data_IF_331782991054
#
_entry.id   IF_331782991054
#
_cell.length_a   1.000
_cell.length_b   1.000
_cell.length_c   1.000
_cell.angle_alpha   90.00
_cell.angle_beta   90.00
_cell.angle_gamma   90.00
#
_symmetry.space_group_name_H-M   'P 1'
#
loop_
_entity.id
_entity.type
_entity.pdbx_description
1 polymer ?
#
# COMPACT_ATOMS: atom_id res chain seq x y z
N UNK A 1 -1.28 14.86 4.23
CA UNK A 1 -0.58 13.66 4.21
C UNK A 1 -1.83 12.86 5.59
N UNK A 2 -2.20 12.39 4.02
CA UNK A 2 -3.63 11.22 4.53
C UNK A 2 -2.75 9.87 5.42
N UNK A 3 -3.54 10.43 6.78
CA UNK A 3 -3.33 9.80 7.66
C UNK A 3 -4.42 8.21 7.84
N UNK A 4 -3.31 6.79 7.59
CA UNK A 4 -3.51 5.44 7.38
C UNK A 4 -4.38 5.19 8.61
N UNK A 5 -5.63 5.90 9.37
CA UNK A 5 -5.69 5.72 10.90
C UNK A 5 -6.42 4.61 10.90
N UNK A 6 -6.73 3.97 9.91
CA UNK A 6 -7.43 2.79 10.26
C UNK A 6 -6.62 1.57 9.77
N UNK A 7 -4.90 1.73 9.26
CA UNK A 7 -5.13 0.12 8.80
C UNK A 7 -4.07 -0.14 10.44
N UNK A 8 -4.93 -1.57 10.51
CA UNK A 8 -4.63 -2.37 11.46
C UNK A 8 -3.90 -3.28 10.87
N UNK A 9 -2.42 -3.35 10.69
CA UNK A 9 -1.36 -3.89 9.60
C UNK A 9 -0.08 -3.66 10.29
N UNK A 10 1.08 -4.72 9.43
CA UNK A 10 2.34 -4.36 9.28
C UNK A 10 2.82 -4.01 7.89
N UNK A 11 3.35 -2.84 7.87
CA UNK A 11 4.18 -2.63 6.49
C UNK A 11 5.63 -3.32 6.16
N UNK A 12 5.95 -3.25 5.22
CA UNK A 12 7.40 -4.29 5.01
C UNK A 12 7.79 -3.22 3.47
N UNK A 13 9.19 -2.40 4.02
CA UNK A 13 9.92 -1.71 3.15
C UNK A 13 10.91 -2.64 2.23
N UNK A 14 10.81 -2.94 1.23
CA UNK A 14 11.87 -3.44 0.62
C UNK A 14 12.65 -3.18 -0.64
N UNK A 15 13.46 -4.01 -1.22
CA UNK A 15 14.39 -3.02 -2.33
C UNK A 15 14.69 -4.56 -2.73
N UNK A 16 15.12 -4.92 -4.67
CA UNK A 16 15.39 -5.86 -4.86
C UNK A 16 16.43 -6.78 -3.97
N UNK A 17 17.47 -6.60 -3.13
CA UNK A 17 18.55 -6.72 -2.27
C UNK A 17 17.99 -7.79 -0.95
N UNK A 18 17.04 -6.86 -0.34
CA UNK A 18 16.27 -7.68 0.68
C UNK A 18 14.75 -8.80 0.23
N UNK A 19 14.77 -8.85 -1.08
CA UNK A 19 13.35 -9.91 -1.46
C UNK A 19 13.45 -10.61 -1.17
N UNK A 20 14.89 -11.90 -0.99
CA UNK A 20 15.03 -13.07 -1.15
C UNK A 20 14.94 -13.09 0.09
N UNK A 21 15.55 -12.17 1.53
CA UNK A 21 15.07 -12.42 3.02
C UNK A 21 13.56 -11.93 3.18
N UNK A 22 12.47 -11.43 2.74
CA UNK A 22 11.06 -10.90 2.52
C UNK A 22 10.50 -12.39 1.69
N UNK A 23 10.86 -13.04 1.30
CA UNK A 23 10.34 -14.21 0.32
C UNK A 23 10.50 -15.46 1.82
N UNK A 24 11.79 -15.67 2.30
CA UNK A 24 11.87 -16.78 3.21
C UNK A 24 11.17 -16.73 4.56
N UNK A 25 11.12 -15.19 4.82
CA UNK A 25 10.14 -14.50 5.79
C UNK A 25 8.82 -15.05 5.96
N UNK A 26 8.56 -14.68 4.67
CA UNK A 26 6.95 -14.84 4.40
C UNK A 26 6.45 -15.02 3.14
N UNK A 27 7.16 -16.93 2.93
CA UNK A 27 6.43 -17.37 1.56
C UNK A 27 5.20 -17.70 1.06
N UNK A 28 4.24 -17.16 2.26
CA UNK A 28 3.33 -17.35 1.54
C UNK A 28 2.49 -15.62 0.55
N UNK A 29 3.63 -14.47 0.99
CA UNK A 29 3.87 -13.53 -0.39
C UNK A 29 4.57 -13.81 -1.05
N UNK A 30 5.03 -14.69 -1.60
CA UNK A 30 5.85 -15.33 -3.02
C UNK A 30 5.15 -15.10 -4.43
N UNK A 31 3.86 -15.78 -4.22
CA UNK A 31 2.82 -15.72 -5.40
C UNK A 31 2.53 -14.21 -5.93
N UNK A 32 1.97 -13.80 -4.85
CA UNK A 32 1.56 -12.25 -5.01
C UNK A 32 2.88 -11.20 -5.45
N UNK A 33 3.99 -11.37 -4.78
CA UNK A 33 5.01 -10.69 -5.15
C UNK A 33 6.03 -11.15 -6.83
N UNK A 34 5.88 -12.44 -7.30
CA UNK A 34 6.13 -12.87 -8.18
C UNK A 34 5.15 -11.89 -9.82
N UNK A 35 3.76 -12.16 -9.34
CA UNK A 35 2.95 -11.33 -9.67
C UNK A 35 2.88 -10.49 -10.39
N UNK A 36 3.22 -9.06 -9.40
CA UNK A 36 3.12 -8.15 -8.68
C UNK A 36 4.77 -7.44 -9.26
N UNK A 37 5.69 -8.13 -9.39
CA UNK A 37 6.93 -7.45 -9.57
C UNK A 37 7.67 -8.18 -11.14
N UNK A 38 6.48 -9.10 -11.73
CA UNK A 38 6.87 -9.31 -12.92
C UNK A 38 6.57 -7.96 -13.88
N UNK A 39 7.54 -7.78 -14.95
CA UNK A 39 7.59 -6.63 -15.71
C UNK A 39 6.51 -6.41 -16.72
N UNK A 40 5.89 -7.69 -16.96
CA UNK A 40 4.58 -8.03 -17.60
C UNK A 40 3.36 -7.52 -16.80
N UNK A 41 3.69 -7.23 -15.52
CA UNK A 41 2.28 -7.13 -14.51
C UNK A 41 1.55 -5.64 -14.79
N UNK A 42 2.24 -4.80 -15.12
CA UNK A 42 1.65 -3.17 -15.22
C UNK A 42 1.36 -3.06 -16.63
N UNK A 43 1.87 -4.15 -17.49
CA UNK A 43 1.89 -3.23 -19.00
C UNK A 43 0.42 -2.83 -19.62
N UNK A 44 -1.13 -2.95 -18.62
CA UNK A 44 -2.01 -2.63 -19.10
C UNK A 44 -1.42 -0.80 -18.75
N UNK A 45 -0.60 -0.31 -17.78
CA UNK A 45 -0.60 1.00 -17.51
C UNK A 45 0.14 1.87 -18.85
N UNK A 46 0.47 1.15 -19.66
CA UNK A 46 1.57 1.34 -20.86
C UNK A 46 0.31 2.27 -21.62
N UNK A 47 0.92 3.35 -22.27
CA UNK A 47 0.08 3.81 -23.57
C UNK A 47 -0.10 3.73 -24.74
N UNK A 48 -1.23 2.79 -24.77
CA UNK A 48 -1.81 2.28 -26.39
C UNK A 48 -0.78 1.85 -27.34
N UNK A 49 -0.13 2.62 -27.87
CA UNK A 49 1.05 2.06 -28.96
C UNK A 49 2.08 1.64 -28.23
N UNK A 50 2.70 1.67 -27.35
CA UNK A 50 3.90 1.46 -26.51
C UNK A 50 3.02 0.13 -26.20
N UNK A 51 1.96 -0.21 -25.68
CA UNK A 51 1.67 -1.87 -25.83
C UNK A 51 1.44 -2.67 -27.24
N UNK A 52 1.81 -2.12 -28.50
CA UNK A 52 1.23 -2.76 -29.74
C UNK A 52 2.60 -2.76 -30.36
N UNK A 53 3.22 -1.37 -29.88
CA UNK A 53 4.86 -1.56 -31.14
C UNK A 53 5.96 -1.85 -29.92
N UNK A 54 6.29 -1.72 -28.83
CA UNK A 54 6.76 -1.55 -27.87
C UNK A 54 7.07 -0.15 -27.23
N UNK A 55 7.69 0.01 -26.42
CA UNK A 55 8.61 1.67 -25.75
C UNK A 55 9.77 1.63 -26.72
N UNK A 56 10.17 2.65 -27.38
CA UNK A 56 11.38 3.29 -28.23
C UNK A 56 12.30 3.63 -27.13
N UNK A 57 11.85 3.55 -25.87
CA UNK A 57 13.25 3.64 -24.95
C UNK A 57 12.60 2.52 -23.56
N UNK A 58 14.28 2.14 -23.35
CA UNK A 58 13.67 1.16 -21.70
C UNK A 58 13.50 1.81 -21.01
N UNK A 59 12.00 1.87 -20.41
CA UNK A 59 11.03 2.26 -18.96
C UNK A 59 12.53 1.71 -17.88
N UNK A 60 12.70 2.61 -17.22
CA UNK A 60 12.91 1.94 -15.55
C UNK A 60 12.10 1.43 -14.58
N UNK A 61 12.57 0.39 -14.18
CA UNK A 61 12.47 -0.50 -13.49
C UNK A 61 12.38 -0.54 -12.05
N UNK A 62 11.26 -0.40 -11.05
CA UNK A 62 10.82 -0.58 -9.77
C UNK A 62 11.73 -0.83 -8.98
N UNK A 63 12.44 -0.60 -8.16
CA UNK A 63 13.56 -1.26 -7.30
C UNK A 63 13.64 -0.87 -5.92
N UNK A 64 12.23 0.01 -5.43
CA UNK A 64 12.07 0.22 -4.14
C UNK A 64 10.49 -0.13 -3.50
N UNK A 65 9.85 -0.63 -2.56
CA UNK A 65 9.11 -0.93 -2.27
C UNK A 65 8.49 -0.94 -1.08
N UNK A 66 6.90 -0.83 -1.17
CA UNK A 66 6.71 -0.72 0.13
C UNK A 66 5.33 -1.01 0.04
N UNK A 67 5.06 -2.59 0.67
CA UNK A 67 4.19 -3.25 1.04
C UNK A 67 3.25 -2.83 2.11
N UNK A 68 1.53 -2.94 2.36
CA UNK A 68 1.50 -2.62 3.00
C UNK A 68 0.03 -3.60 2.92
N UNK A 69 -0.16 -3.94 4.58
CA UNK A 69 -1.97 -4.84 4.43
C UNK A 69 -2.82 -4.00 4.71
N UNK A 70 -3.81 -3.60 4.18
CA UNK A 70 -4.61 -2.57 4.70
C UNK A 70 -6.04 -3.44 5.24
N UNK A 71 -6.26 -3.11 5.91
CA UNK A 71 -7.85 -3.29 7.27
C UNK A 71 -8.72 -2.27 6.69
N UNK A 72 -9.56 -2.34 6.34
CA UNK A 72 -10.95 -1.62 5.86
C UNK A 72 -12.62 -1.97 7.05
N UNK A 73 -12.51 -1.39 8.01
CA UNK A 73 -14.08 -1.41 9.09
C UNK A 73 -15.14 -1.19 7.78
N UNK A 74 -16.07 -1.61 8.48
CA UNK A 74 -17.06 -0.98 7.73
C UNK A 74 -17.72 0.84 8.39
N UNK A 75 -17.83 1.48 7.55
CA UNK A 75 -17.73 2.71 7.37
C UNK A 75 -17.07 3.54 7.37
N UNK A 76 -15.47 2.98 7.34
CA UNK A 76 -14.38 3.76 6.91
C UNK A 76 -14.03 3.62 5.77
N UNK A 77 -13.66 4.63 5.39
CA UNK A 77 -12.83 5.12 4.30
C UNK A 77 -11.46 5.30 3.96
N UNK A 78 -10.71 5.66 3.22
CA UNK A 78 -9.53 6.42 3.27
C UNK A 78 -9.60 7.38 2.07
N UNK A 79 -9.28 8.62 2.94
CA UNK A 79 -9.36 9.95 2.51
C UNK A 79 -8.21 9.99 0.84
N UNK A 80 -8.92 11.33 0.69
CA UNK A 80 -8.32 11.54 -1.00
C UNK A 80 -6.53 12.04 -0.86
N UNK A 81 -5.37 11.40 -1.93
CA UNK A 81 -3.71 11.10 -1.53
C UNK A 81 -3.97 10.99 -2.65
N UNK A 82 -2.23 11.24 -2.94
CA UNK A 82 -1.13 10.44 -3.61
C UNK A 82 -0.28 9.65 -3.08
N UNK A 83 0.43 8.50 -2.99
CA UNK A 83 0.56 7.61 -2.09
C UNK A 83 2.46 8.12 -2.52
N UNK A 84 3.17 8.42 -1.12
CA UNK A 84 4.35 8.92 -1.11
C UNK A 84 5.42 8.26 -0.21
N UNK A 85 4.79 7.34 0.29
CA UNK A 85 5.47 6.49 1.77
C UNK A 85 7.06 6.43 1.51
N UNK A 86 7.58 6.01 0.49
CA UNK A 86 9.40 6.55 0.58
C UNK A 86 9.91 7.46 0.28
N UNK A 87 8.66 8.93 0.38
CA UNK A 87 9.69 9.97 -0.07
C UNK A 87 10.58 10.32 0.61
N UNK A 88 9.58 10.46 2.49
CA UNK A 88 11.24 10.97 3.46
C UNK A 88 12.29 10.05 3.49
N UNK A 89 12.31 8.01 3.38
CA UNK A 89 13.64 7.36 3.57
C UNK A 89 13.99 7.94 2.42
N UNK A 90 13.53 8.39 1.09
CA UNK A 90 14.25 8.33 -0.34
C UNK A 90 15.33 9.40 -0.03
N UNK A 91 14.73 10.64 0.76
CA UNK A 91 15.01 11.81 0.61
C UNK A 91 14.46 12.70 -0.67
N UNK A 92 13.94 12.11 -1.47
CA UNK A 92 13.93 12.71 -2.89
C UNK A 92 12.48 13.78 -2.97
N UNK A 93 12.21 14.91 -3.19
CA UNK A 93 11.63 15.61 -2.80
C UNK A 93 10.15 15.32 -3.83
N UNK A 94 9.12 14.88 -3.43
CA UNK A 94 7.79 15.28 -4.29
C UNK A 94 8.00 13.58 -5.04
N UNK A 95 8.62 12.51 -4.25
CA UNK A 95 8.75 11.46 -5.23
C UNK A 95 7.41 10.22 -4.86
N UNK A 96 7.42 10.20 -5.72
CA UNK A 96 5.66 9.51 -6.01
C UNK A 96 6.14 7.86 -6.80
N UNK A 97 5.27 6.71 -6.03
CA UNK A 97 5.38 5.47 -6.81
C UNK A 97 5.50 5.90 -8.39
N UNK A 98 5.98 4.79 -9.09
CA UNK A 98 5.82 5.09 -10.55
C UNK A 98 4.40 4.26 -11.10
N UNK A 99 3.91 3.33 -10.22
CA UNK A 99 2.46 2.38 -9.78
C UNK A 99 2.34 2.04 -8.51
N UNK A 100 1.10 1.88 -8.34
CA UNK A 100 0.46 1.04 -7.21
C UNK A 100 -0.29 -0.12 -7.50
N UNK A 101 -0.39 -1.08 -6.80
CA UNK A 101 -1.03 -2.44 -7.33
C UNK A 101 -1.74 -2.79 -5.74
N UNK A 102 -3.17 -3.56 -6.27
CA UNK A 102 -3.85 -3.66 -4.94
C UNK A 102 -4.70 -5.30 -5.31
N UNK A 103 -3.79 -5.85 -4.39
CA UNK A 103 -4.60 -6.88 -4.40
C UNK A 103 -6.06 -7.46 -3.03
N UNK A 104 -7.37 -7.24 -3.89
CA UNK A 104 -8.38 -7.58 -2.74
C UNK A 104 -8.33 -9.07 -2.22
N UNK A 105 -8.12 -9.41 -0.87
CA UNK A 105 -8.07 -10.75 0.05
C UNK A 105 -8.92 -10.84 0.57
N UNK A 106 -9.96 -10.24 0.59
CA UNK A 106 -11.40 -10.33 1.12
C UNK A 106 -11.84 -9.10 1.28
N UNK A 107 -13.28 -9.28 0.34
CA UNK A 107 -14.42 -8.46 0.37
C UNK A 107 -15.67 -8.95 0.78
N UNK A 108 -16.38 -8.21 2.23
CA UNK A 108 -17.29 -8.69 2.69
C UNK A 108 -18.61 -8.86 1.94
N UNK A 109 -18.89 -10.04 1.92
CA UNK A 109 -20.49 -10.17 1.29
C UNK A 109 -21.56 -9.15 1.05
N UNK A 110 -22.65 -8.90 0.53
CA UNK A 110 -23.65 -8.00 0.65
C UNK A 110 -22.99 -6.54 1.11
N UNK A 111 -22.25 -6.11 0.84
CA UNK A 111 -21.31 -4.59 1.28
C UNK A 111 -22.09 -3.99 -0.09
N UNK A 112 -22.04 -2.93 0.46
CA UNK A 112 -22.39 -1.47 -0.56
C UNK A 112 -21.32 -0.22 -0.34
N UNK A 113 -20.47 0.37 -1.48
CA UNK A 113 -19.76 1.20 -1.14
C UNK A 113 -18.27 0.46 -1.13
N UNK A 114 -17.07 0.86 -0.90
CA UNK A 114 -15.77 0.51 -0.82
C UNK A 114 -14.99 0.31 -2.04
N UNK A 115 -15.44 1.14 -3.27
CA UNK A 115 -15.11 1.48 -4.24
C UNK A 115 -13.42 2.18 -4.51
N UNK A 116 -12.79 1.95 -4.84
CA UNK A 116 -11.00 2.62 -5.34
C UNK A 116 -11.92 3.86 -6.20
N UNK A 117 -11.68 5.11 -6.24
CA UNK A 117 -12.03 6.16 -6.97
C UNK A 117 -10.26 6.66 -7.34
N UNK A 118 -10.09 6.65 -8.58
CA UNK A 118 -9.52 7.54 -9.06
C UNK A 118 -9.09 8.52 -9.71
N UNK A 119 -8.28 9.27 -9.59
CA UNK A 119 -8.63 11.02 -9.72
C UNK A 119 -6.87 11.54 -10.56
N UNK A 120 -6.85 12.05 -11.76
CA UNK A 120 -6.11 13.03 -12.13
C UNK A 120 -6.75 14.72 -11.42
N UNK A 121 -5.73 14.71 -11.23
CA UNK A 121 -6.07 16.42 -10.55
C UNK A 121 -7.24 15.91 -9.48
N UNK A 122 -8.58 16.77 -10.14
CA UNK A 122 -9.69 17.09 -10.04
C UNK A 122 -10.92 16.10 -10.82
N UNK A 123 -10.43 15.70 -11.53
CA UNK A 123 -11.16 15.14 -12.66
C UNK A 123 -11.24 13.25 -12.51
N UNK A 124 -12.30 12.66 -12.17
CA UNK A 124 -12.55 10.87 -12.20
C UNK A 124 -11.76 10.74 -13.62
N UNK A 125 -11.18 9.45 -12.80
CA UNK A 125 -10.08 8.78 -13.95
C UNK A 125 -10.84 7.39 -14.09
N UNK A 126 -11.23 6.60 -13.27
CA UNK A 126 -11.80 5.77 -12.55
C UNK A 126 -12.19 5.17 -11.91
N UNK A 127 -13.02 4.20 -11.59
CA UNK A 127 -13.71 3.64 -10.42
C UNK A 127 -13.43 2.23 -10.17
N UNK A 128 -12.93 1.27 -9.14
CA UNK A 128 -13.02 -0.09 -9.21
C UNK A 128 -14.17 -0.01 -8.30
N UNK A 129 -14.65 -1.20 -8.16
CA UNK A 129 -15.35 -2.06 -7.39
C UNK A 129 -14.54 -3.43 -7.00
N UNK A 130 -14.30 -3.50 -5.60
CA UNK A 130 -13.45 -4.11 -5.01
C UNK A 130 -14.26 -5.88 -5.31
N UNK A 131 -13.39 -6.98 -5.78
CA UNK A 131 -13.57 -7.96 -5.78
C UNK A 131 -12.85 -9.02 -4.96
N UNK A 132 -13.37 -10.17 -4.64
CA UNK A 132 -12.17 -10.88 -3.56
C UNK A 132 -11.06 -11.58 -4.87
N UNK A 133 -9.90 -11.64 -4.89
CA UNK A 133 -8.60 -11.93 -5.99
C UNK A 133 -8.91 -10.89 -6.96
N UNK A 134 -9.05 -9.89 -7.24
CA UNK A 134 -9.24 -8.81 -7.83
C UNK A 134 -7.89 -8.06 -7.89
N UNK A 135 -6.95 -8.17 -8.59
CA UNK A 135 -5.74 -7.63 -8.83
C UNK A 135 -5.64 -6.30 -9.54
N UNK A 136 -5.09 -4.98 -9.18
CA UNK A 136 -5.27 -4.06 -9.89
C UNK A 136 -4.20 -3.16 -9.88
N UNK A 137 -3.79 -2.74 -10.95
CA UNK A 137 -2.92 -1.36 -10.92
C UNK A 137 -2.87 -0.13 -11.92
N UNK A 138 -2.75 0.57 -10.73
CA UNK A 138 -2.79 2.16 -11.42
C UNK A 138 -1.54 3.22 -11.16
N UNK A 139 -1.64 4.06 -11.72
CA UNK A 139 -0.36 4.96 -12.12
C UNK A 139 -0.35 5.64 -10.63
N UNK A 140 1.17 5.55 -10.21
CA UNK A 140 1.07 6.17 -8.66
C UNK A 140 1.04 7.86 -8.89
N UNK A 141 1.22 8.47 -9.51
CA UNK A 141 0.83 10.09 -10.11
C UNK A 141 -0.69 10.12 -10.08
N UNK A 142 -1.40 9.29 -9.48
CA UNK A 142 -3.40 9.36 -9.24
C UNK A 142 -3.46 9.73 -8.07
N UNK A 143 -4.25 11.02 -7.93
CA UNK A 143 -4.99 10.82 -6.69
C UNK A 143 -6.05 9.66 -6.35
N UNK A 144 -6.17 9.21 -5.33
CA UNK A 144 -6.57 8.58 -5.16
C UNK A 144 -7.73 8.03 -3.99
N UNK A 145 -8.83 7.35 -3.55
CA UNK A 145 -9.45 7.31 -2.45
C UNK A 145 -9.83 6.48 -2.34
N UNK A 146 -10.66 5.89 -1.05
CA UNK A 146 -11.32 4.60 -1.15
C UNK A 146 -12.98 5.00 0.03
N UNK A 147 -13.91 5.34 -1.10
CA UNK A 147 -14.97 5.46 -0.43
C UNK A 147 -15.56 4.32 0.78
N UNK A 148 -16.65 4.81 2.28
CA UNK A 148 -16.57 3.86 2.86
C UNK A 148 -17.70 2.47 2.50
N UNK A 149 -17.57 1.95 3.23
CA UNK A 149 -18.62 0.77 2.73
C UNK A 149 -19.47 0.40 3.74
N UNK A 150 -20.71 -0.03 3.66
CA UNK A 150 -21.68 -0.54 4.44
C UNK A 150 -22.28 -1.82 4.23
N UNK A 151 -22.95 -2.15 5.36
CA UNK A 151 -23.37 -3.59 5.05
C UNK A 151 -22.13 -4.87 5.89
N UNK A 152 -22.26 -6.16 5.04
CA UNK A 152 -21.80 -7.15 5.78
C UNK A 152 -21.91 -7.51 7.42
N UNK A 153 -21.53 -8.90 7.73
CA UNK A 153 -22.02 -9.29 9.25
C UNK A 153 -20.85 -8.34 9.82
N UNK A 154 -21.29 -8.68 11.38
CA UNK A 154 -20.86 -7.45 12.17
C UNK A 154 -19.05 -8.16 12.21
N UNK A 155 -18.54 -7.15 12.54
CA UNK A 155 -16.86 -7.34 12.57
C UNK A 155 -16.31 -7.63 10.75
N UNK A 156 -16.99 -7.25 9.77
CA UNK A 156 -16.63 -7.44 9.10
C UNK A 156 -15.76 -6.71 8.48
N UNK A 157 -14.42 -6.75 7.92
CA UNK A 157 -13.19 -6.29 7.23
C UNK A 157 -12.92 -6.31 5.89
N UNK A 158 -12.98 -5.57 5.13
CA UNK A 158 -12.55 -5.72 3.79
C UNK A 158 -10.79 -5.35 4.00
N UNK A 159 -9.95 -6.77 3.33
CA UNK A 159 -8.69 -6.72 3.53
C UNK A 159 -7.98 -6.55 1.86
N UNK A 160 -7.21 -5.98 2.06
CA UNK A 160 -6.54 -5.56 0.81
C UNK A 160 -4.93 -5.24 0.72
N UNK A 161 -3.66 -6.31 0.13
CA UNK A 161 -2.69 -5.84 -0.34
C UNK A 161 -2.24 -4.63 -1.04
N UNK A 162 -1.61 -3.65 -0.66
CA UNK A 162 -1.21 -2.44 -1.08
C UNK A 162 -0.07 -2.60 -1.63
N UNK A 163 0.99 -2.50 -2.82
CA UNK A 163 2.16 -2.27 -3.11
C UNK A 163 2.49 -1.09 -3.77
N UNK A 164 2.94 0.13 -3.32
CA UNK A 164 3.57 1.05 -3.84
C UNK A 164 5.12 0.49 -4.57
N UNK A 165 5.34 1.02 -5.92
CA UNK A 165 6.57 0.53 -6.83
C UNK A 165 7.03 1.72 -7.20
N UNK A 166 8.31 2.21 -6.10
CA UNK A 166 9.08 3.51 -7.07
C UNK A 166 10.38 3.25 -7.65
N UNK A 167 11.04 3.88 -8.42
CA UNK A 167 11.77 4.20 -9.41
C UNK A 167 13.29 5.13 -8.35
N UNK A 168 13.85 4.93 -7.77
CA UNK A 168 14.99 5.53 -7.16
C UNK A 168 16.16 5.65 -8.08
N UNK A 169 17.41 6.93 -7.99
CA UNK A 169 18.32 6.42 -8.58
C UNK A 169 19.61 5.85 -7.45
N UNK A 170 20.41 5.33 -7.62
CA UNK A 170 21.60 4.37 -6.99
C UNK A 170 21.65 5.36 -5.87
N UNK A 171 21.69 7.08 -5.39
CA UNK A 171 22.12 7.68 -4.45
C UNK A 171 21.04 7.23 -3.00
N UNK A 172 19.67 7.60 -3.96
CA UNK A 172 18.10 7.70 -3.00
C UNK A 172 17.99 5.83 -2.50
N UNK A 173 18.47 5.09 -3.79
CA UNK A 173 18.47 3.94 -3.19
C UNK A 173 19.07 3.26 -1.98
N UNK A 174 20.11 3.68 -2.03
CA UNK A 174 21.01 3.61 -1.04
C UNK A 174 20.50 3.74 0.47
N UNK A 175 19.68 5.09 0.47
CA UNK A 175 19.23 5.39 1.55
C UNK A 175 17.68 4.05 2.38
N UNK A 176 17.31 3.82 1.03
CA UNK A 176 16.55 2.81 1.69
C UNK A 176 16.95 1.57 1.84
N UNK A 177 16.00 0.90 3.27
CA UNK A 177 16.50 -0.09 3.49
C UNK A 177 16.16 -1.75 2.70
N UNK A 178 17.01 -2.11 2.86
CA UNK A 178 17.25 -3.46 1.70
C UNK A 178 16.24 -4.38 2.05
N UNK A 179 15.24 -4.30 3.65
CA UNK A 179 14.32 -4.82 3.85
C UNK A 179 14.39 -4.28 5.61
N UNK A 180 12.92 -4.08 5.42
CA UNK A 180 12.09 -3.41 6.85
C UNK A 180 10.78 -3.98 7.38
N UNK A 181 10.77 -4.25 8.45
CA UNK A 181 8.83 -4.32 8.82
C UNK A 181 8.75 -3.43 9.51
N UNK A 182 7.56 -2.31 9.04
CA UNK A 182 7.22 -1.43 9.96
C UNK A 182 5.75 -2.18 10.66
N UNK A 183 5.30 -1.92 11.95
CA UNK A 183 4.08 -2.43 12.61
C UNK A 183 3.49 -0.99 12.53
N UNK A 184 2.74 -1.11 11.99
CA UNK A 184 1.51 1.05 12.08
C UNK A 184 0.76 0.59 13.29
N UNK A 185 0.49 -0.55 13.81
CA UNK A 185 0.54 -0.76 15.31
C UNK A 185 0.99 0.40 16.18
N UNK A 186 1.58 1.73 16.08
CA UNK A 186 2.01 2.12 16.27
C UNK A 186 1.37 2.57 17.75
N UNK A 187 2.56 2.82 18.89
CA UNK A 187 2.75 3.32 20.07
C UNK A 187 1.51 4.12 20.62
N UNK A 188 0.52 5.26 19.65
CA UNK A 188 0.15 5.51 20.14
C UNK A 188 -1.28 4.51 20.51
N UNK A 189 -1.67 3.32 19.91
CA UNK A 189 -2.96 2.92 20.00
C UNK A 189 -2.61 1.52 21.30
N UNK A 190 -1.04 1.75 21.61
CA UNK A 190 -0.67 1.33 23.26
C UNK A 190 -0.61 2.26 24.04
N UNK A 191 -0.32 3.24 24.05
CA UNK A 191 -0.58 4.13 24.99
C UNK A 191 -2.11 4.92 25.39
N UNK A 192 -3.14 4.72 24.35
CA UNK A 192 -4.68 4.97 24.25
C UNK A 192 -5.01 3.62 25.78
N UNK A 193 -4.38 2.30 25.02
CA UNK A 193 -4.77 1.13 25.77
C UNK A 193 -4.28 1.32 26.76
N UNK A 194 -3.11 1.91 27.10
CA UNK A 194 -2.65 2.41 28.86
C UNK A 194 -3.43 3.35 29.41
N UNK A 195 -4.05 4.27 29.25
CA UNK A 195 -4.39 5.29 29.17
C UNK A 195 -5.96 4.98 29.30
N UNK A 196 -6.81 4.37 29.39
CA UNK A 196 -7.97 3.69 29.19
C UNK A 196 -8.22 2.34 30.18
N UNK A 197 -6.68 1.80 30.74
CA UNK A 197 -6.98 0.96 31.25
C UNK A 197 -7.45 1.41 33.04
N UNK A 198 -8.42 1.32 34.07
CA UNK A 198 -8.22 1.37 35.37
C UNK A 198 -8.02 0.68 35.70
N UNK A 199 -7.48 1.22 37.27
CA UNK A 199 -6.53 0.35 37.66
C UNK A 199 -5.12 -0.05 37.59
N UNK A 200 -4.06 0.85 37.75
CA UNK A 200 -2.62 0.66 38.69
C UNK A 200 -1.28 0.33 38.20
N UNK A 201 -0.66 0.75 38.29
CA UNK A 201 0.76 -0.11 38.50
C UNK A 201 1.86 1.27 38.12
N UNK A 202 2.38 1.85 39.19
CA UNK A 202 3.52 2.84 39.56
C UNK A 202 4.73 2.19 38.53
N UNK A 203 5.23 3.15 37.53
CA UNK A 203 6.25 2.86 36.47
C UNK A 203 7.60 3.84 37.55
N UNK A 204 8.75 2.46 38.23
CA UNK A 204 9.50 2.87 39.00
C UNK A 204 10.44 4.26 38.08
N UNK A 205 10.77 4.54 38.94
CA UNK A 205 12.23 5.91 38.75
C UNK A 205 13.29 4.80 38.16
N UNK A 206 14.02 5.20 36.87
CA UNK A 206 15.38 4.71 36.95
C UNK A 206 16.21 5.55 36.66
N UNK A 207 17.31 6.04 37.49
CA UNK A 207 18.38 6.87 37.49
C UNK A 207 19.12 6.23 36.08
#
# INVERSE_FOLDING_TARGET
MGTFQASRGFAIIFTHEGRTTLEARFPFLVPYLTRVLAPASARGLLPWHERLWGARKQRPVPNAFYLNLLLLDAGRGVGRHIDATLQDPSGVPDATPQHVSVLYLRVPEHVRGGELCLHHQDTPVGEVRPREGLLVHFRGDLQHEVRPFVGGAEGASRVSLVCEQYVFAPEALARIPSFRIQSKAGFAAYLDDQRNRPDGGSAGTLE
#
